data_IF_159722316976
#
_entry.id   IF_159722316976
#
_cell.length_a   1.000
_cell.length_b   1.000
_cell.length_c   1.000
_cell.angle_alpha   90.00
_cell.angle_beta   90.00
_cell.angle_gamma   90.00
#
_symmetry.space_group_name_H-M   'P 1'
#
loop_
_entity.id
_entity.type
_entity.pdbx_description
1 polymer ?
#
# COMPACT_ATOMS: atom_id res chain seq x y z
N UNK A 1 -17.21 79.92 -15.91
CA UNK A 1 -18.50 79.83 -15.29
C UNK A 1 -18.59 78.84 -14.42
N UNK A 2 -19.46 78.57 -13.71
CA UNK A 2 -20.76 77.77 -13.02
C UNK A 2 -20.10 76.26 -12.73
N UNK A 3 -19.83 75.64 -11.85
CA UNK A 3 -20.35 74.68 -10.85
C UNK A 3 -21.62 73.68 -11.30
N UNK A 4 -21.09 72.46 -10.92
CA UNK A 4 -22.39 71.21 -10.35
C UNK A 4 -22.32 70.09 -11.06
N UNK A 5 -22.13 69.21 -10.48
CA UNK A 5 -22.81 68.03 -10.03
C UNK A 5 -21.74 66.43 -10.75
N UNK A 6 -21.23 65.60 -9.65
CA UNK A 6 -21.77 64.69 -8.95
C UNK A 6 -22.08 63.65 -9.69
N UNK A 7 -21.40 62.52 -9.94
CA UNK A 7 -21.93 61.15 -9.49
C UNK A 7 -20.97 60.44 -9.79
N UNK A 8 -20.33 58.84 -8.79
CA UNK A 8 -21.31 58.63 -7.99
C UNK A 8 -20.33 57.60 -7.03
N UNK A 9 -20.77 57.45 -5.84
CA UNK A 9 -20.14 56.75 -5.35
C UNK A 9 -20.23 54.82 -5.38
N UNK A 10 -19.56 54.40 -5.46
CA UNK A 10 -19.35 52.91 -6.02
C UNK A 10 -19.81 52.30 -4.78
N UNK A 11 -20.86 51.81 -4.54
CA UNK A 11 -21.51 50.78 -3.50
C UNK A 11 -21.13 49.11 -4.05
N UNK A 12 -19.82 48.80 -3.34
CA UNK A 12 -19.66 47.25 -3.75
C UNK A 12 -20.24 46.11 -2.70
N UNK A 13 -21.43 46.02 -3.71
CA UNK A 13 -22.13 44.75 -2.32
C UNK A 13 -21.71 43.11 -2.59
N UNK A 14 -20.79 43.12 -1.18
CA UNK A 14 -20.16 41.70 -1.51
C UNK A 14 -21.46 40.64 -0.92
N UNK A 15 -22.02 40.08 -1.89
CA UNK A 15 -22.57 38.74 -1.97
C UNK A 15 -21.65 37.39 -2.08
N UNK A 16 -21.34 37.02 -0.64
CA UNK A 16 -20.46 35.27 -0.11
C UNK A 16 -21.73 34.85 0.42
N UNK A 17 -22.58 34.32 -1.12
CA UNK A 17 -23.08 33.18 -0.62
C UNK A 17 -22.54 31.81 -0.19
N UNK A 18 -22.15 32.04 1.38
CA UNK A 18 -21.93 30.47 2.07
C UNK A 18 -22.72 29.38 1.29
N UNK A 19 -22.25 28.21 1.24
CA UNK A 19 -22.92 27.08 1.36
C UNK A 19 -22.69 26.58 2.44
N UNK A 20 -22.77 26.07 3.50
CA UNK A 20 -22.09 25.51 4.63
C UNK A 20 -22.45 23.98 4.43
N UNK A 21 -21.16 23.33 4.02
CA UNK A 21 -21.18 21.99 4.53
C UNK A 21 -20.93 21.53 5.46
N UNK A 22 -21.78 20.41 6.06
CA UNK A 22 -21.26 20.00 7.83
C UNK A 22 -20.37 19.00 7.33
N UNK A 23 -19.39 19.49 7.82
CA UNK A 23 -17.56 18.92 8.18
C UNK A 23 -18.28 18.42 9.40
N UNK A 24 -18.98 16.68 9.42
CA UNK A 24 -18.96 15.91 10.58
C UNK A 24 -17.29 16.13 10.77
N UNK A 25 -16.99 16.75 12.16
CA UNK A 25 -15.62 16.70 12.79
C UNK A 25 -15.56 15.17 13.10
N UNK A 26 -14.68 15.02 12.87
CA UNK A 26 -14.18 13.18 12.94
C UNK A 26 -13.37 13.87 14.61
N UNK A 27 -13.58 13.64 15.34
CA UNK A 27 -12.71 13.79 17.10
C UNK A 27 -11.80 12.99 16.55
N UNK A 28 -10.43 13.01 16.53
CA UNK A 28 -9.04 12.64 17.11
C UNK A 28 -8.58 13.11 18.18
N UNK A 29 -9.31 12.61 19.15
CA UNK A 29 -9.09 12.53 20.51
C UNK A 29 -8.57 11.06 20.34
N UNK A 30 -6.89 10.68 20.71
CA UNK A 30 -6.87 9.26 21.33
C UNK A 30 -7.35 8.73 22.53
N UNK A 31 -8.24 7.66 22.23
CA UNK A 31 -7.87 6.57 23.52
C UNK A 31 -8.49 5.46 22.63
N UNK A 32 -8.58 4.00 23.35
CA UNK A 32 -8.69 2.69 22.90
C UNK A 32 -8.33 1.70 21.90
N UNK A 33 -7.53 1.10 22.26
CA UNK A 33 -6.74 0.01 22.23
C UNK A 33 -7.64 -1.19 22.44
N UNK A 34 -8.62 -1.61 21.53
CA UNK A 34 -10.08 -2.27 21.51
C UNK A 34 -10.25 -1.97 19.58
N UNK A 35 -9.23 -2.56 19.33
CA UNK A 35 -9.01 -2.97 17.90
C UNK A 35 -9.99 -4.52 18.05
N UNK A 36 -11.27 -4.93 17.91
CA UNK A 36 -12.04 -5.46 17.68
C UNK A 36 -11.30 -6.42 16.59
N UNK A 37 -11.17 -7.58 17.05
CA UNK A 37 -10.22 -8.34 15.38
C UNK A 37 -11.55 -9.07 14.70
N UNK A 38 -11.82 -8.06 13.52
CA UNK A 38 -12.95 -8.49 12.84
C UNK A 38 -12.88 -9.32 11.69
N UNK A 39 -13.46 -10.15 11.93
CA UNK A 39 -13.15 -11.88 11.03
C UNK A 39 -12.42 -11.45 10.33
N UNK A 40 -11.40 -11.86 9.09
CA UNK A 40 -10.89 -11.23 7.61
C UNK A 40 -12.03 -11.35 6.78
N UNK A 41 -12.92 -10.76 6.81
CA UNK A 41 -13.32 -11.25 5.31
C UNK A 41 -12.77 -10.10 4.00
N UNK A 42 -11.97 -11.06 3.25
CA UNK A 42 -11.22 -11.05 2.32
C UNK A 42 -9.52 -10.03 2.66
N UNK A 43 -8.89 -11.12 3.62
CA UNK A 43 -7.38 -10.77 3.50
C UNK A 43 -7.26 -12.14 2.89
N UNK A 44 -7.21 -11.85 1.44
CA UNK A 44 -6.43 -12.73 0.35
C UNK A 44 -5.08 -12.05 -0.04
N UNK A 45 -3.99 -12.72 0.82
CA UNK A 45 -3.01 -12.29 0.48
C UNK A 45 -2.54 -12.51 -0.83
N UNK A 46 -2.33 -11.26 -1.83
CA UNK A 46 -2.36 -11.33 -2.93
C UNK A 46 -1.20 -12.51 -3.40
N UNK A 47 -1.49 -13.37 -3.51
CA UNK A 47 -0.17 -14.31 -3.79
C UNK A 47 -0.31 -14.22 -5.40
N UNK A 48 -1.52 -13.68 -6.27
CA UNK A 48 -1.51 -13.94 -7.21
C UNK A 48 -0.79 -12.52 -7.82
N UNK A 49 0.33 -11.67 -6.85
CA UNK A 49 1.24 -10.59 -7.48
C UNK A 49 2.77 -11.02 -7.80
N UNK A 50 3.13 -11.92 -6.82
CA UNK A 50 4.48 -12.46 -7.36
C UNK A 50 5.07 -12.79 -8.61
N UNK A 51 3.85 -13.90 -9.47
CA UNK A 51 4.25 -14.40 -10.33
C UNK A 51 3.66 -13.26 -11.22
N UNK A 52 2.91 -12.92 -11.45
CA UNK A 52 2.87 -11.62 -12.51
C UNK A 52 3.76 -10.53 -12.27
N UNK A 53 4.28 -10.25 -11.16
CA UNK A 53 5.67 -9.48 -11.24
C UNK A 53 6.49 -10.02 -11.59
N UNK A 54 6.97 -11.65 -11.57
CA UNK A 54 8.49 -12.41 -11.68
C UNK A 54 9.01 -11.71 -12.87
N UNK A 55 8.30 -11.01 -14.28
CA UNK A 55 9.15 -11.18 -15.32
C UNK A 55 10.04 -9.78 -15.45
N UNK A 56 9.01 -8.78 -15.14
CA UNK A 56 9.97 -7.47 -14.20
C UNK A 56 10.78 -7.53 -13.56
N UNK A 57 10.46 -8.19 -12.28
CA UNK A 57 11.29 -8.57 -10.96
C UNK A 57 13.07 -9.24 -11.92
N UNK A 58 12.88 -10.04 -12.64
CA UNK A 58 13.83 -10.90 -13.14
C UNK A 58 14.89 -10.08 -14.17
N UNK A 59 13.81 -8.90 -14.83
CA UNK A 59 14.53 -8.03 -15.48
C UNK A 59 15.47 -7.06 -14.86
N UNK A 60 14.67 -6.41 -13.84
CA UNK A 60 15.35 -5.32 -13.03
C UNK A 60 16.39 -5.84 -12.07
N UNK A 61 16.58 -6.77 -11.79
CA UNK A 61 17.35 -7.67 -10.59
C UNK A 61 18.19 -8.52 -12.15
N UNK A 62 17.92 -8.56 -12.85
CA UNK A 62 19.04 -9.35 -13.72
C UNK A 62 18.60 -11.11 -13.52
N UNK A 63 17.77 -11.71 -12.75
CA UNK A 63 17.99 -13.02 -12.18
C UNK A 63 18.16 -13.97 -12.93
N UNK A 64 19.01 -14.77 -12.55
CA UNK A 64 19.29 -16.56 -13.19
C UNK A 64 18.06 -17.02 -13.23
N UNK A 65 17.64 -18.10 -14.46
CA UNK A 65 17.00 -19.15 -14.35
C UNK A 65 16.88 -19.63 -13.07
N UNK A 66 17.57 -20.07 -12.27
CA UNK A 66 17.78 -21.00 -11.30
C UNK A 66 16.79 -19.96 -9.71
N UNK A 67 17.44 -18.90 -9.67
CA UNK A 67 16.78 -17.75 -8.70
C UNK A 67 15.23 -17.51 -9.07
N UNK A 68 15.19 -17.48 -10.74
CA UNK A 68 13.29 -17.49 -10.99
C UNK A 68 12.83 -18.79 -10.57
N UNK A 69 13.09 -19.66 -10.63
CA UNK A 69 12.78 -21.39 -10.43
C UNK A 69 12.53 -21.42 -8.40
N UNK A 70 13.86 -20.93 -8.14
CA UNK A 70 13.54 -20.47 -6.68
C UNK A 70 12.50 -20.32 -5.73
N UNK A 71 12.34 -18.98 -6.54
CA UNK A 71 11.23 -17.94 -6.21
C UNK A 71 10.03 -18.40 -7.04
N UNK A 72 9.97 -18.67 -7.62
CA UNK A 72 8.23 -19.87 -7.70
C UNK A 72 8.38 -20.81 -7.30
N UNK A 73 9.31 -21.45 -6.52
CA UNK A 73 8.49 -22.45 -5.32
C UNK A 73 8.45 -22.06 -4.07
N UNK A 74 9.06 -21.17 -3.57
CA UNK A 74 8.79 -20.01 -3.02
C UNK A 74 7.68 -19.60 -2.51
N UNK A 75 7.29 -18.54 -3.73
CA UNK A 75 5.62 -18.21 -4.07
C UNK A 75 4.89 -19.95 -3.85
N UNK A 76 5.06 -20.53 -4.72
CA UNK A 76 4.08 -21.76 -4.31
C UNK A 76 3.94 -22.33 -2.92
N UNK A 77 4.78 -22.38 -2.32
CA UNK A 77 4.90 -23.25 -0.76
C UNK A 77 4.17 -22.01 0.15
N UNK A 78 4.29 -20.67 -0.46
CA UNK A 78 3.50 -20.00 0.55
C UNK A 78 2.20 -19.57 0.35
N UNK A 79 2.04 -19.56 -0.88
CA UNK A 79 0.28 -19.39 -1.25
C UNK A 79 -0.54 -20.83 -1.24
N UNK A 80 0.21 -21.99 -0.69
CA UNK A 80 -0.50 -23.52 0.32
C UNK A 80 -0.52 -22.90 1.63
N UNK A 81 0.41 -22.53 2.45
CA UNK A 81 0.18 -22.29 3.62
C UNK A 81 -1.16 -21.09 4.09
N UNK A 82 -0.64 -19.62 2.94
CA UNK A 82 -1.97 -19.03 3.19
C UNK A 82 -2.98 -19.50 2.66
N UNK A 83 -3.65 -20.32 1.77
CA UNK A 83 -4.31 -21.36 1.48
C UNK A 83 -5.11 -21.86 2.71
N UNK A 84 -4.31 -22.45 3.52
CA UNK A 84 -4.70 -23.43 4.77
C UNK A 84 -4.95 -22.38 6.14
N UNK A 85 -4.25 -21.37 6.18
CA UNK A 85 -4.34 -20.36 7.02
C UNK A 85 -5.70 -19.56 6.91
N UNK A 86 -5.97 -19.27 6.07
CA UNK A 86 -7.67 -18.68 5.69
C UNK A 86 -8.63 -20.13 5.38
N UNK A 87 -8.52 -20.97 5.91
CA UNK A 87 -9.54 -21.71 6.11
C UNK A 87 -9.62 -22.35 7.66
N UNK A 88 -8.76 -21.58 8.43
CA UNK A 88 -8.73 -21.65 9.66
C UNK A 88 -9.74 -20.29 10.25
N UNK A 89 -10.84 -20.62 10.79
CA UNK A 89 -11.56 -20.10 11.28
C UNK A 89 -10.73 -18.92 12.56
N UNK A 90 -9.81 -19.96 13.06
CA UNK A 90 -8.82 -18.81 14.25
C UNK A 90 -8.15 -17.53 14.17
N UNK A 91 -7.66 -17.75 12.42
CA UNK A 91 -6.18 -17.09 11.58
C UNK A 91 -6.91 -16.05 12.03
N UNK A 92 -6.00 -15.38 12.51
CA UNK A 92 -6.14 -13.51 12.51
C UNK A 92 -5.15 -12.86 11.27
N UNK A 93 -5.65 -11.64 11.08
CA UNK A 93 -4.83 -10.69 10.35
C UNK A 93 -3.73 -10.40 10.50
N UNK A 94 -2.84 -10.72 12.08
CA UNK A 94 -1.32 -10.97 12.81
C UNK A 94 -0.46 -12.20 11.60
N UNK A 95 -1.49 -13.56 11.67
CA UNK A 95 -0.89 -14.84 11.12
C UNK A 95 -0.84 -14.50 9.81
N UNK A 96 -1.60 -13.78 9.03
CA UNK A 96 -1.07 -13.73 7.80
C UNK A 96 0.09 -12.36 6.96
N UNK A 97 0.24 -11.70 7.98
CA UNK A 97 1.24 -10.48 7.87
C UNK A 97 2.51 -11.34 8.38
N UNK A 98 2.66 -12.20 9.43
CA UNK A 98 3.55 -12.71 9.79
C UNK A 98 3.72 -13.81 8.42
N UNK A 99 3.21 -14.29 8.03
CA UNK A 99 3.52 -15.11 6.72
C UNK A 99 4.15 -14.43 5.37
N UNK A 100 3.65 -13.15 5.29
CA UNK A 100 4.03 -12.45 4.60
C UNK A 100 5.33 -11.87 4.47
N UNK A 101 5.64 -11.71 5.58
CA UNK A 101 7.19 -11.28 6.32
C UNK A 101 8.47 -12.31 5.88
N UNK A 102 8.10 -13.42 6.84
CA UNK A 102 8.73 -15.11 6.49
C UNK A 102 8.88 -15.02 5.10
N UNK A 103 8.05 -15.24 4.02
CA UNK A 103 7.96 -15.10 2.58
C UNK A 103 8.52 -14.01 2.11
N UNK A 104 8.97 -12.45 2.10
CA UNK A 104 9.51 -12.09 2.18
C UNK A 104 11.36 -11.84 2.49
N UNK A 105 11.33 -12.79 3.81
CA UNK A 105 12.56 -12.87 4.07
C UNK A 105 13.59 -13.70 3.42
N UNK A 106 12.68 -14.48 3.08
CA UNK A 106 13.07 -16.27 1.94
C UNK A 106 13.42 -15.92 0.76
N UNK A 107 12.71 -14.60 0.03
CA UNK A 107 12.88 -13.99 -1.48
C UNK A 107 14.46 -13.65 -1.14
N UNK A 108 14.22 -12.51 -0.37
CA UNK A 108 15.77 -11.46 -0.18
C UNK A 108 17.30 -12.40 0.27
N UNK A 109 16.79 -13.99 0.84
CA UNK A 109 17.91 -14.85 0.72
C UNK A 109 18.49 -15.80 -0.54
N UNK A 110 17.47 -15.46 -1.41
CA UNK A 110 17.82 -16.37 -3.04
C UNK A 110 18.78 -15.11 -3.24
N UNK A 111 18.42 -13.66 -3.51
CA UNK A 111 19.71 -12.51 -4.02
C UNK A 111 20.61 -12.77 -3.65
N UNK A 112 21.32 -12.32 -4.96
CA UNK A 112 23.26 -11.86 -4.44
C UNK A 112 22.79 -10.78 -3.78
N UNK A 113 23.69 -10.45 -3.12
CA UNK A 113 23.91 -9.11 -2.48
C UNK A 113 23.99 -7.93 -3.14
N UNK A 114 24.51 -7.78 -4.06
CA UNK A 114 24.72 -6.34 -5.31
C UNK A 114 22.84 -6.79 -6.17
N UNK A 115 22.07 -7.64 -6.47
CA UNK A 115 20.68 -7.71 -6.62
C UNK A 115 20.04 -7.32 -5.55
N UNK A 116 20.30 -7.70 -3.79
CA UNK A 116 19.64 -7.01 -2.90
C UNK A 116 19.82 -5.39 -2.78
N UNK A 117 21.24 -4.45 -2.93
CA UNK A 117 21.58 -3.17 -3.14
C UNK A 117 20.49 -2.96 -4.00
N UNK A 118 20.37 -3.49 -5.29
CA UNK A 118 19.67 -2.81 -6.36
C UNK A 118 18.21 -2.59 -6.21
N UNK A 119 17.58 -3.68 -5.53
CA UNK A 119 16.27 -4.08 -4.84
C UNK A 119 15.93 -2.86 -3.86
N UNK A 120 16.94 -2.32 -2.92
CA UNK A 120 17.08 -1.34 -1.69
C UNK A 120 17.07 -0.04 -2.80
N UNK A 121 17.64 0.11 -4.08
CA UNK A 121 17.75 1.33 -4.16
C UNK A 121 16.43 1.71 -5.44
N UNK A 122 15.79 0.49 -5.73
CA UNK A 122 14.79 0.68 -7.07
C UNK A 122 13.75 1.21 -5.78
N UNK A 123 13.88 0.38 -4.74
CA UNK A 123 12.58 0.88 -3.57
C UNK A 123 12.74 2.75 -3.02
N UNK A 124 13.88 2.83 -2.96
CA UNK A 124 14.04 4.01 -2.70
C UNK A 124 13.56 5.08 -3.61
N UNK A 125 13.60 4.98 -5.28
CA UNK A 125 13.27 5.39 -6.11
C UNK A 125 11.51 5.62 -6.14
N UNK A 126 11.12 4.80 -5.58
CA UNK A 126 9.76 4.14 -5.33
C UNK A 126 9.25 3.29 -6.88
N UNK A 127 10.49 2.95 -7.69
CA UNK A 127 10.19 1.76 -9.01
C UNK A 127 9.49 0.61 -8.47
N UNK A 128 9.80 0.32 -7.80
CA UNK A 128 9.64 -1.23 -6.93
C UNK A 128 10.59 -1.58 -5.48
N UNK A 129 9.41 -2.03 -5.34
CA UNK A 129 9.81 -2.78 -3.35
C UNK A 129 8.83 -4.07 -3.71
N UNK A 130 9.71 -4.96 -2.91
CA UNK A 130 8.68 -6.45 -1.91
C UNK A 130 7.55 -5.56 -1.39
N UNK A 131 7.29 -4.70 -0.23
CA UNK A 131 6.31 -4.19 0.47
C UNK A 131 5.40 -3.87 -0.45
N UNK A 132 5.31 -3.26 -2.10
CA UNK A 132 4.75 -2.87 -2.66
C UNK A 132 3.81 -4.06 -3.12
N UNK A 133 4.34 -5.44 -3.41
CA UNK A 133 4.00 -6.79 -3.83
C UNK A 133 3.24 -7.97 -2.50
N UNK A 134 3.76 -7.30 -1.53
CA UNK A 134 3.01 -8.37 -0.30
C UNK A 134 2.41 -7.73 0.37
N UNK A 135 2.51 -6.14 0.45
CA UNK A 135 1.29 -5.58 1.30
C UNK A 135 2.02 -5.03 2.55
N UNK A 136 1.74 -3.78 3.36
CA UNK A 136 1.83 -3.17 4.57
C UNK A 136 1.30 -3.56 5.71
#
# INVERSE_FOLDING_TARGET
MKKLLMLGLVAVTLFFTGCATSNTGNNNDNDEDYRSEEPVTNSKLNNRRLEKNLDRFAEELNLSKRQQKQLKKIDRRYARMDRKLSRNDEAKRRDHKRLAEEKRQEIIEVLTPEQQQTLQALAKKGRFSLDQIFGK
#
